data_IF_964755405652
#
_entry.id   IF_964755405652
#
_cell.length_a   1.000
_cell.length_b   1.000
_cell.length_c   1.000
_cell.angle_alpha   90.00
_cell.angle_beta   90.00
_cell.angle_gamma   90.00
#
_symmetry.space_group_name_H-M   'P 1'
#
loop_
_entity.id
_entity.type
_entity.pdbx_description
1 polymer ?
#
# COMPACT_ATOMS: atom_id res chain seq x y z
N UNK A 1 -23.79 9.99 21.84
CA UNK A 1 -22.37 10.12 20.53
C UNK A 1 -22.16 11.18 19.46
N UNK A 2 -21.32 11.82 19.18
CA UNK A 2 -21.40 12.91 18.23
C UNK A 2 -20.79 12.02 17.00
N UNK A 3 -21.80 12.56 16.32
CA UNK A 3 -21.43 12.19 14.50
C UNK A 3 -20.08 12.08 13.90
N UNK A 4 -19.03 11.17 13.22
CA UNK A 4 -17.74 11.45 13.21
C UNK A 4 -18.17 12.61 11.63
N UNK A 5 -16.96 13.08 11.37
CA UNK A 5 -17.09 13.95 10.00
C UNK A 5 -16.98 12.96 8.60
N UNK A 6 -17.67 13.28 7.60
CA UNK A 6 -17.99 12.32 6.62
C UNK A 6 -16.57 12.02 6.10
N UNK A 7 -15.64 13.14 5.75
CA UNK A 7 -13.96 12.87 4.86
C UNK A 7 -13.66 11.51 6.02
N UNK A 8 -13.97 11.36 7.54
CA UNK A 8 -13.50 10.72 8.26
C UNK A 8 -14.47 8.78 7.93
N UNK A 9 -15.64 9.17 8.21
CA UNK A 9 -16.51 8.06 8.08
C UNK A 9 -15.80 6.98 6.55
N UNK A 10 -15.67 7.77 5.56
CA UNK A 10 -15.22 7.48 4.28
C UNK A 10 -13.94 7.61 4.13
N UNK A 11 -12.97 7.23 4.84
CA UNK A 11 -11.67 7.09 5.06
C UNK A 11 -11.28 5.69 5.30
N UNK A 12 -10.35 5.27 4.29
CA UNK A 12 -9.72 3.63 4.45
C UNK A 12 -8.69 4.11 5.20
N UNK A 13 -8.14 3.17 6.47
CA UNK A 13 -7.43 3.24 7.40
C UNK A 13 -6.85 1.45 6.83
N UNK A 14 -5.61 1.57 6.43
CA UNK A 14 -4.59 0.58 6.66
C UNK A 14 -4.16 -0.19 8.10
N UNK A 15 -4.22 -1.14 9.09
CA UNK A 15 -3.46 -1.41 10.03
C UNK A 15 -2.42 -1.22 9.22
N UNK A 16 -1.27 -0.73 10.49
CA UNK A 16 0.21 -0.51 10.68
C UNK A 16 0.67 -1.46 10.51
N UNK A 17 1.47 -1.86 9.86
CA UNK A 17 2.28 -3.19 10.15
C UNK A 17 3.84 -3.00 10.18
N UNK A 18 4.35 -3.03 11.33
CA UNK A 18 6.24 -3.27 11.33
C UNK A 18 7.00 -4.17 10.24
N UNK A 19 6.28 -4.92 10.00
CA UNK A 19 6.73 -6.22 8.57
C UNK A 19 5.85 -5.55 7.43
N UNK A 20 6.95 -5.06 6.22
CA UNK A 20 6.28 -4.87 4.68
C UNK A 20 6.01 -7.01 4.58
N UNK A 21 5.34 -7.61 3.87
CA UNK A 21 4.40 -8.37 3.65
C UNK A 21 5.01 -8.51 2.42
N UNK A 22 5.68 -9.05 1.87
CA UNK A 22 6.51 -9.53 0.79
C UNK A 22 5.79 -10.75 0.26
N UNK A 23 4.84 -10.51 -0.76
CA UNK A 23 4.37 -11.66 -1.27
C UNK A 23 5.20 -12.85 -1.99
N UNK A 24 4.70 -13.87 -1.18
CA UNK A 24 5.79 -15.61 -1.70
C UNK A 24 5.90 -15.58 -3.30
N UNK A 25 6.67 -15.95 -3.86
CA UNK A 25 7.00 -16.13 -4.79
C UNK A 25 6.83 -14.83 -5.58
N UNK A 26 6.97 -13.40 -5.45
CA UNK A 26 7.36 -12.38 -5.81
C UNK A 26 8.52 -12.58 -6.87
N UNK A 27 9.11 -12.23 -8.39
CA UNK A 27 9.96 -12.12 -8.70
C UNK A 27 10.41 -10.74 -9.44
N UNK A 28 11.58 -10.34 -9.37
CA UNK A 28 11.80 -9.19 -10.03
C UNK A 28 11.89 -9.05 -11.75
N UNK A 29 11.43 -8.75 -12.57
CA UNK A 29 11.96 -9.06 -13.76
C UNK A 29 12.84 -7.70 -14.30
N UNK A 30 14.17 -8.19 -14.69
CA UNK A 30 15.28 -6.69 -14.73
C UNK A 30 14.98 -6.27 -16.32
N UNK A 31 14.20 -7.04 -17.17
CA UNK A 31 14.38 -6.78 -18.30
C UNK A 31 13.08 -6.19 -18.31
N UNK A 32 11.87 -6.17 -17.86
CA UNK A 32 10.63 -5.55 -17.89
C UNK A 32 10.35 -4.41 -17.04
N UNK A 33 11.52 -4.11 -15.90
CA UNK A 33 11.68 -3.38 -14.62
C UNK A 33 10.48 -3.39 -13.48
N UNK A 34 9.80 -4.55 -13.71
CA UNK A 34 8.99 -4.41 -12.71
C UNK A 34 8.66 -6.02 -12.21
N UNK A 35 7.97 -6.33 -10.75
CA UNK A 35 7.85 -7.36 -9.96
C UNK A 35 7.01 -8.26 -10.56
N UNK A 36 7.04 -9.69 -11.07
CA UNK A 36 6.07 -10.48 -11.37
C UNK A 36 5.80 -11.52 -10.37
N UNK A 37 4.27 -12.23 -10.56
CA UNK A 37 4.19 -13.21 -9.71
C UNK A 37 3.12 -14.43 -10.39
N UNK A 38 3.25 -15.25 -10.62
CA UNK A 38 2.77 -16.38 -11.38
C UNK A 38 2.63 -15.94 -13.19
N UNK A 39 4.06 -15.68 -13.60
CA UNK A 39 3.83 -14.80 -14.87
C UNK A 39 2.80 -13.52 -14.90
N UNK A 40 2.32 -13.08 -14.16
CA UNK A 40 1.30 -11.58 -14.34
C UNK A 40 2.63 -10.57 -13.15
N UNK A 41 2.09 -9.33 -13.82
CA UNK A 41 2.66 -7.76 -13.45
C UNK A 41 1.72 -8.12 -11.42
N UNK A 42 2.78 -8.01 -10.72
CA UNK A 42 2.45 -8.11 -9.21
C UNK A 42 1.48 -7.42 -9.19
N UNK A 43 1.70 -5.55 -9.33
CA UNK A 43 0.77 -4.90 -9.40
C UNK A 43 -0.08 -3.71 -10.68
N UNK A 44 -0.84 -4.87 -10.20
CA UNK A 44 -2.44 -4.44 -12.12
C UNK A 44 -3.37 -3.86 -11.25
N UNK A 45 -4.33 -3.59 -12.11
CA UNK A 45 -5.67 -3.08 -11.80
C UNK A 45 -6.60 -4.85 -11.10
N UNK A 46 -5.87 -5.85 -11.87
CA UNK A 46 -6.85 -7.13 -11.22
C UNK A 46 -5.81 -7.69 -10.42
N UNK A 47 -4.86 -6.71 -9.96
CA UNK A 47 -3.70 -7.85 -8.66
C UNK A 47 -4.51 -7.95 -7.12
N UNK A 48 -4.52 -8.90 -6.67
CA UNK A 48 -4.64 -8.63 -5.54
C UNK A 48 -3.94 -7.06 -4.54
N UNK A 49 -2.87 -6.55 -5.25
CA UNK A 49 -1.86 -5.60 -4.84
C UNK A 49 -1.99 -3.91 -5.55
N UNK A 50 -3.13 -4.41 -6.45
CA UNK A 50 -3.46 -3.11 -7.19
C UNK A 50 -4.71 -2.97 -6.64
N UNK A 51 -5.20 -3.01 -5.59
CA UNK A 51 -6.24 -2.38 -5.12
C UNK A 51 -5.81 -0.90 -4.88
N UNK A 52 -6.09 0.13 -4.59
CA UNK A 52 -6.25 1.50 -4.32
C UNK A 52 -5.90 1.44 -2.51
N UNK A 53 -4.87 1.31 -2.55
CA UNK A 53 -3.78 1.84 -1.28
C UNK A 53 -3.66 3.38 -1.12
N UNK A 54 -4.31 4.00 -0.18
CA UNK A 54 -4.56 5.72 -0.46
C UNK A 54 -3.05 5.89 0.74
N UNK A 55 -2.05 6.59 0.63
CA UNK A 55 -1.17 7.41 1.19
C UNK A 55 0.08 6.30 1.48
N UNK A 56 0.93 6.48 0.58
CA UNK A 56 2.49 5.89 1.27
C UNK A 56 2.65 6.43 2.55
N UNK A 57 2.56 5.74 3.67
CA UNK A 57 3.13 6.14 5.22
C UNK A 57 4.48 6.22 4.82
N UNK A 58 5.27 7.39 4.50
CA UNK A 58 6.25 7.54 4.26
C UNK A 58 7.34 7.95 5.37
N UNK A 59 7.19 6.34 6.51
CA UNK A 59 8.05 6.63 7.27
C UNK A 59 9.46 7.03 7.43
N UNK A 60 9.87 6.90 6.07
CA UNK A 60 11.27 7.14 5.58
C UNK A 60 11.86 8.13 5.41
N UNK A 61 11.05 9.08 5.15
CA UNK A 61 11.33 10.67 5.52
C UNK A 61 10.96 11.61 6.21
N UNK A 62 10.37 11.05 7.62
CA UNK A 62 9.70 12.01 8.69
C UNK A 62 8.79 13.12 8.48
N UNK A 63 8.26 12.88 7.13
CA UNK A 63 6.96 13.73 6.80
C UNK A 63 5.58 13.51 7.26
N UNK A 64 5.39 12.49 7.71
CA UNK A 64 4.31 12.08 8.43
C UNK A 64 4.48 12.20 10.09
N UNK A 65 5.66 12.74 10.44
CA UNK A 65 6.14 12.96 11.91
C UNK A 65 6.04 14.52 12.12
N UNK A 66 6.07 15.13 11.14
CA UNK A 66 5.70 16.66 11.12
C UNK A 66 4.12 17.30 11.65
N UNK A 67 3.79 17.40 13.06
CA UNK A 67 2.45 17.74 13.32
C UNK A 67 2.35 16.84 14.91
N UNK A 68 3.72 16.58 15.75
CA UNK A 68 3.05 16.06 17.32
C UNK A 68 4.12 17.50 17.80
#
# INVERSE_FOLDING_TARGET
MKKEHVLIQFSTKRPFSNKPEMPEGAIYNQAKGYWMKNEKPLVSYDSEYGTRATKKCDVETGEDQKGE
#
